data_IF_012130663421
#
_entry.id   IF_012130663421
#
_cell.length_a   1.000
_cell.length_b   1.000
_cell.length_c   1.000
_cell.angle_alpha   90.00
_cell.angle_beta   90.00
_cell.angle_gamma   90.00
#
_symmetry.space_group_name_H-M   'P 1'
#
loop_
_entity.id
_entity.type
_entity.pdbx_description
1 polymer ?
#
# COMPACT_ATOMS: atom_id res chain seq x y z
N UNK A 1 -16.01 -37.38 49.88
CA UNK A 1 -17.27 -36.60 49.17
C UNK A 1 -17.37 -37.60 48.65
N UNK A 2 -19.01 -37.74 48.48
CA UNK A 2 -19.93 -39.11 47.53
C UNK A 2 -20.77 -38.59 46.62
N UNK A 3 -21.21 -39.53 46.08
CA UNK A 3 -22.29 -38.72 45.21
C UNK A 3 -23.52 -38.86 45.78
N UNK A 4 -24.19 -37.79 45.04
CA UNK A 4 -25.25 -37.72 45.59
C UNK A 4 -26.65 -37.76 44.34
N UNK A 5 -27.52 -39.00 44.34
CA UNK A 5 -28.24 -39.87 43.36
C UNK A 5 -29.20 -38.46 42.61
N UNK A 6 -29.60 -38.18 44.01
CA UNK A 6 -30.99 -37.26 44.15
C UNK A 6 -30.53 -36.15 42.65
N UNK A 7 -29.39 -35.67 43.12
CA UNK A 7 -28.66 -34.42 42.34
C UNK A 7 -28.17 -34.69 40.81
N UNK A 8 -28.50 -35.97 40.19
CA UNK A 8 -28.56 -36.37 38.83
C UNK A 8 -29.69 -36.54 38.23
N UNK A 9 -30.13 -35.73 37.43
CA UNK A 9 -31.19 -35.55 36.73
C UNK A 9 -31.08 -35.48 35.00
N UNK A 10 -31.58 -36.39 34.18
CA UNK A 10 -31.88 -36.43 33.10
C UNK A 10 -32.60 -35.03 32.48
N UNK A 11 -31.51 -34.54 31.53
CA UNK A 11 -32.39 -33.45 30.43
C UNK A 11 -32.71 -33.78 29.33
N UNK A 12 -31.86 -34.82 28.63
CA UNK A 12 -32.19 -34.96 27.46
C UNK A 12 -32.15 -36.61 27.30
N UNK A 13 -32.47 -37.16 26.28
CA UNK A 13 -31.85 -38.75 26.05
C UNK A 13 -32.45 -38.91 24.62
N UNK A 14 -31.53 -39.16 23.37
CA UNK A 14 -32.13 -40.08 22.59
C UNK A 14 -32.12 -41.56 22.70
N UNK A 15 -31.99 -42.00 21.57
CA UNK A 15 -31.57 -43.72 22.59
C UNK A 15 -29.92 -44.35 22.20
N UNK A 16 -29.21 -43.58 21.74
CA UNK A 16 -28.06 -43.40 21.92
C UNK A 16 -27.34 -42.96 22.92
N UNK A 17 -27.40 -41.60 23.42
CA UNK A 17 -26.68 -40.67 24.45
C UNK A 17 -27.76 -40.54 25.48
N UNK A 18 -27.58 -40.41 26.50
CA UNK A 18 -28.23 -39.24 27.56
C UNK A 18 -27.47 -38.40 27.77
N UNK A 19 -27.90 -37.07 27.67
CA UNK A 19 -27.39 -35.65 28.40
C UNK A 19 -28.11 -35.75 29.95
N UNK A 20 -27.16 -35.52 31.19
CA UNK A 20 -27.62 -35.61 32.31
C UNK A 20 -26.94 -34.16 32.90
N UNK A 21 -27.82 -33.66 33.75
CA UNK A 21 -27.52 -32.33 34.93
C UNK A 21 -26.94 -33.23 35.95
N UNK A 22 -25.94 -32.50 36.39
CA UNK A 22 -25.86 -32.73 37.69
C UNK A 22 -24.35 -31.73 38.52
N UNK A 23 -25.66 -31.61 39.77
CA UNK A 23 -25.62 -30.04 40.46
C UNK A 23 -24.29 -30.96 42.32
N UNK A 24 -23.53 -30.74 42.37
CA UNK A 24 -22.92 -30.91 43.56
C UNK A 24 -22.05 -29.69 44.24
N UNK A 25 -21.98 -29.82 45.56
CA UNK A 25 -20.46 -28.74 46.46
C UNK A 25 -19.68 -28.79 45.93
N UNK A 26 -19.01 -30.41 45.39
CA UNK A 26 -17.57 -31.10 45.65
C UNK A 26 -17.19 -30.08 44.51
N UNK A 27 -15.86 -29.80 44.51
CA UNK A 27 -15.03 -29.34 43.24
C UNK A 27 -15.16 -30.32 42.06
N UNK A 28 -14.73 -29.86 40.94
CA UNK A 28 -14.58 -30.26 39.89
C UNK A 28 -13.52 -31.68 39.75
N UNK A 29 -12.15 -30.93 40.55
CA UNK A 29 -11.51 -32.26 40.78
C UNK A 29 -12.02 -33.42 41.71
N UNK A 30 -12.96 -33.27 42.49
CA UNK A 30 -13.52 -34.38 43.28
C UNK A 30 -14.25 -35.31 42.77
N UNK A 31 -15.27 -34.48 41.76
CA UNK A 31 -16.19 -35.40 40.41
C UNK A 31 -15.39 -36.57 39.42
N UNK A 32 -14.16 -35.57 39.53
CA UNK A 32 -13.31 -36.11 38.40
C UNK A 32 -12.71 -37.94 38.95
N UNK A 33 -12.69 -37.96 40.26
CA UNK A 33 -12.07 -39.06 41.23
C UNK A 33 -12.62 -40.22 40.91
N UNK A 34 -11.52 -41.20 40.56
CA UNK A 34 -12.17 -42.68 40.30
C UNK A 34 -13.51 -43.13 40.67
N UNK A 35 -14.30 -43.81 40.85
CA UNK A 35 -15.53 -44.07 41.38
C UNK A 35 -16.18 -43.07 41.70
N UNK A 36 -15.80 -42.15 41.53
CA UNK A 36 -17.30 -41.26 42.11
C UNK A 36 -18.57 -41.55 41.76
N UNK A 37 -18.72 -41.64 40.41
CA UNK A 37 -20.16 -42.19 40.18
C UNK A 37 -20.45 -43.55 40.18
N UNK A 38 -19.82 -44.52 41.08
CA UNK A 38 -20.02 -45.92 40.91
C UNK A 38 -21.65 -46.35 41.53
N UNK A 39 -22.13 -45.48 42.53
CA UNK A 39 -23.66 -45.62 42.48
C UNK A 39 -24.86 -44.64 41.29
N UNK A 40 -24.06 -44.22 40.43
CA UNK A 40 -24.92 -43.59 39.89
C UNK A 40 -25.81 -45.17 39.22
N UNK A 41 -27.26 -44.77 39.23
CA UNK A 41 -28.07 -45.52 38.26
C UNK A 41 -28.15 -44.99 36.77
N UNK A 42 -28.30 -45.67 35.63
CA UNK A 42 -28.90 -45.06 34.71
C UNK A 42 -27.90 -44.70 33.77
N UNK A 43 -26.72 -44.23 34.38
CA UNK A 43 -25.43 -43.62 33.86
C UNK A 43 -24.81 -44.66 32.26
N UNK A 44 -24.44 -44.87 31.82
CA UNK A 44 -23.55 -45.70 30.39
C UNK A 44 -22.81 -44.39 29.88
N UNK A 45 -21.96 -45.87 29.72
CA UNK A 45 -20.91 -45.28 28.35
C UNK A 45 -21.58 -44.37 27.19
N UNK A 46 -20.57 -43.72 26.84
CA UNK A 46 -21.45 -42.39 25.67
C UNK A 46 -22.07 -41.26 26.29
N UNK A 47 -22.80 -41.09 27.41
CA UNK A 47 -23.77 -40.34 28.30
C UNK A 47 -22.72 -38.74 28.18
N UNK A 48 -23.61 -37.88 28.97
CA UNK A 48 -22.85 -36.72 28.82
C UNK A 48 -22.86 -36.02 30.15
N UNK A 49 -22.19 -35.51 30.88
CA UNK A 49 -22.66 -34.94 32.22
C UNK A 49 -22.73 -33.58 31.71
N UNK A 50 -23.56 -32.73 32.25
CA UNK A 50 -23.27 -31.34 32.09
C UNK A 50 -23.53 -31.13 34.19
N UNK A 51 -21.94 -31.00 34.41
CA UNK A 51 -21.75 -30.84 35.79
C UNK A 51 -21.63 -29.21 36.61
N UNK A 52 -22.71 -28.96 37.43
CA UNK A 52 -21.99 -27.40 38.02
C UNK A 52 -21.79 -27.95 39.23
N UNK A 53 -20.38 -27.92 39.64
CA UNK A 53 -19.54 -28.56 40.77
C UNK A 53 -19.25 -26.63 41.59
N UNK A 54 -18.86 -26.94 42.98
CA UNK A 54 -18.51 -26.22 43.87
C UNK A 54 -17.78 -24.66 43.12
N UNK A 55 -17.09 -25.14 41.83
CA UNK A 55 -15.76 -24.15 41.83
C UNK A 55 -16.27 -23.79 39.79
N UNK A 56 -17.24 -24.56 39.60
CA UNK A 56 -17.40 -24.18 37.85
C UNK A 56 -18.75 -25.30 37.33
N UNK A 57 -18.66 -24.56 36.02
CA UNK A 57 -19.52 -25.72 35.17
C UNK A 57 -18.55 -26.02 33.84
N UNK A 58 -18.87 -27.41 33.64
CA UNK A 58 -17.95 -27.91 33.09
C UNK A 58 -19.33 -28.99 32.06
N UNK A 59 -18.61 -29.44 31.00
CA UNK A 59 -19.13 -30.69 30.30
C UNK A 59 -18.55 -31.93 30.39
N UNK A 60 -18.99 -32.84 30.96
CA UNK A 60 -18.05 -34.33 31.03
C UNK A 60 -18.46 -35.51 30.29
N UNK A 61 -17.59 -36.04 29.65
CA UNK A 61 -17.94 -37.60 28.62
C UNK A 61 -17.99 -38.59 29.64
N UNK A 62 -19.26 -39.61 30.04
CA UNK A 62 -18.98 -40.86 30.55
C UNK A 62 -18.20 -41.97 29.85
N UNK A 63 -17.05 -42.60 30.24
CA UNK A 63 -16.72 -43.53 29.84
C UNK A 63 -16.72 -44.76 29.99
N UNK A 64 -16.49 -45.93 29.87
CA UNK A 64 -16.09 -47.30 29.78
C UNK A 64 -16.04 -47.49 31.96
N UNK A 65 -16.75 -48.54 31.96
CA UNK A 65 -17.06 -48.69 33.47
C UNK A 65 -17.73 -47.45 34.15
N UNK A 66 -18.16 -46.43 34.23
CA UNK A 66 -18.87 -45.18 34.23
C UNK A 66 -17.17 -44.31 34.86
N UNK A 67 -16.69 -44.32 34.75
CA UNK A 67 -15.15 -43.31 34.70
C UNK A 67 -15.67 -42.21 33.97
N UNK A 68 -15.47 -40.97 34.45
CA UNK A 68 -15.74 -39.75 34.19
C UNK A 68 -14.51 -38.74 33.29
N UNK A 69 -14.66 -38.50 32.27
CA UNK A 69 -13.35 -37.65 31.90
C UNK A 69 -13.60 -36.39 32.25
N UNK A 70 -11.95 -35.37 32.04
CA UNK A 70 -11.99 -34.32 32.66
C UNK A 70 -12.78 -33.31 31.69
N UNK A 71 -13.60 -33.43 30.59
CA UNK A 71 -14.51 -32.95 29.67
C UNK A 71 -14.18 -31.20 29.19
N UNK A 72 -14.86 -30.64 28.63
CA UNK A 72 -14.50 -29.11 28.41
C UNK A 72 -15.48 -28.02 29.78
N UNK A 73 -14.73 -27.33 30.14
CA UNK A 73 -14.62 -26.89 31.40
C UNK A 73 -15.73 -25.28 30.70
N UNK A 74 -17.08 -25.20 30.92
CA UNK A 74 -17.29 -23.78 30.14
C UNK A 74 -16.75 -22.18 31.30
N UNK A 75 -17.21 -22.60 32.66
CA UNK A 75 -16.92 -21.80 32.97
C UNK A 75 -16.04 -22.08 34.48
N UNK A 76 -15.72 -20.90 34.80
CA UNK A 76 -14.44 -21.31 36.44
C UNK A 76 -15.19 -20.35 37.41
N UNK A 77 -14.86 -20.85 38.33
CA UNK A 77 -15.87 -19.23 39.70
C UNK A 77 -14.55 -18.47 39.52
N UNK A 78 -13.60 -18.50 39.08
CA UNK A 78 -12.30 -17.64 38.95
C UNK A 78 -12.48 -16.44 37.81
N UNK A 79 -13.24 -16.88 36.79
CA UNK A 79 -13.08 -16.01 35.89
C UNK A 79 -14.11 -14.70 35.77
N UNK A 80 -13.74 -13.76 36.00
CA UNK A 80 -14.60 -12.34 36.12
C UNK A 80 -15.70 -12.06 34.80
N UNK A 81 -17.01 -12.04 34.68
CA UNK A 81 -17.75 -12.03 34.32
C UNK A 81 -18.07 -10.37 33.32
N UNK A 82 -17.56 -11.36 31.74
CA UNK A 82 -17.82 -10.66 30.92
C UNK A 82 -18.87 -9.68 30.11
N UNK A 83 -18.88 -8.23 30.95
CA UNK A 83 -20.03 -7.47 30.82
C UNK A 83 -19.24 -6.34 29.36
N UNK A 84 -19.83 -7.04 27.86
CA UNK A 84 -19.94 -6.13 26.87
C UNK A 84 -20.77 -4.88 26.68
N UNK A 85 -20.28 -4.01 26.51
CA UNK A 85 -21.28 -2.66 26.11
C UNK A 85 -21.25 -2.38 24.76
N UNK A 86 -21.58 -2.22 23.90
CA UNK A 86 -21.53 -1.77 22.64
C UNK A 86 -22.59 -0.37 22.36
N UNK A 87 -21.92 0.37 21.72
CA UNK A 87 -22.29 1.72 21.25
C UNK A 87 -21.70 2.54 19.74
N UNK A 88 -22.15 2.98 19.04
CA UNK A 88 -21.26 3.55 17.59
C UNK A 88 -21.49 4.85 18.09
N UNK A 89 -20.04 5.22 17.66
CA UNK A 89 -19.23 6.62 17.65
C UNK A 89 -19.06 6.72 16.09
N UNK A 90 -19.72 8.05 15.87
CA UNK A 90 -19.61 8.68 14.47
C UNK A 90 -18.34 9.84 14.87
N UNK A 91 -17.49 9.89 14.03
CA UNK A 91 -16.35 11.15 14.03
C UNK A 91 -16.42 11.68 12.71
N UNK A 92 -16.74 13.04 12.70
CA UNK A 92 -16.42 13.12 11.01
C UNK A 92 -15.17 14.08 10.94
N UNK A 93 -14.11 13.98 9.75
CA UNK A 93 -12.91 14.16 9.33
C UNK A 93 -13.07 15.55 8.48
N UNK A 94 -13.02 16.83 8.79
CA UNK A 94 -12.61 17.79 7.24
C UNK A 94 -11.43 17.73 7.26
N UNK A 95 -11.17 17.87 5.98
CA UNK A 95 -9.71 17.86 5.41
C UNK A 95 -10.18 19.23 5.02
N UNK A 96 -9.38 20.55 4.79
CA UNK A 96 -9.00 22.05 4.43
C UNK A 96 -7.71 22.14 4.13
N UNK A 97 -7.72 21.82 2.41
CA UNK A 97 -6.87 22.14 2.21
C UNK A 97 -6.62 23.55 1.07
N UNK A 98 -5.56 23.83 1.04
CA UNK A 98 -5.58 25.68 0.64
C UNK A 98 -5.17 25.36 -1.01
N UNK A 99 -5.02 25.21 -2.02
CA UNK A 99 -4.46 24.94 -3.14
C UNK A 99 -3.21 26.03 -3.75
N UNK A 100 -2.22 25.23 -3.64
CA UNK A 100 -0.78 26.43 -3.90
C UNK A 100 -0.66 26.13 -4.91
N UNK A 101 -1.25 27.81 -5.54
CA UNK A 101 -0.71 27.55 -7.64
C UNK A 101 0.66 27.40 -7.88
N UNK A 102 0.97 26.52 -8.61
CA UNK A 102 2.09 26.23 -9.27
C UNK A 102 2.11 26.51 -10.44
N UNK A 103 3.15 27.21 -11.42
CA UNK A 103 2.88 27.36 -13.03
C UNK A 103 4.03 27.13 -13.89
N UNK A 104 4.45 26.22 -14.97
CA UNK A 104 5.41 26.57 -15.47
C UNK A 104 5.38 27.10 -16.89
N UNK A 105 6.03 28.08 -17.85
CA UNK A 105 6.01 29.04 -19.01
C UNK A 105 7.72 28.33 -19.52
N UNK A 106 7.52 27.67 -20.67
CA UNK A 106 8.98 27.06 -21.02
C UNK A 106 9.11 28.95 -22.29
N UNK A 107 10.05 28.78 -22.30
CA UNK A 107 10.48 29.86 -23.06
C UNK A 107 10.38 30.00 -24.67
N UNK A 108 10.20 31.04 -25.63
CA UNK A 108 10.10 29.97 -26.92
C UNK A 108 11.79 29.70 -27.80
N UNK A 109 11.34 28.53 -28.17
CA UNK A 109 12.14 27.59 -28.76
C UNK A 109 12.55 28.07 -30.22
N UNK A 110 13.64 28.19 -30.71
CA UNK A 110 13.91 28.76 -32.24
C UNK A 110 13.64 27.91 -32.82
N UNK A 111 13.46 27.63 -34.31
CA UNK A 111 13.79 26.46 -35.21
C UNK A 111 14.16 26.76 -36.50
N UNK A 112 14.73 25.92 -37.22
CA UNK A 112 15.55 25.04 -36.91
C UNK A 112 16.61 25.15 -36.38
N UNK A 113 16.98 24.30 -34.81
CA UNK A 113 18.22 24.87 -34.59
C UNK A 113 19.52 24.12 -35.23
N UNK A 114 20.81 24.37 -35.53
CA UNK A 114 21.53 24.18 -35.61
C UNK A 114 21.91 22.55 -35.11
N UNK A 115 22.70 21.22 -35.86
CA UNK A 115 23.15 20.23 -35.20
C UNK A 115 24.31 20.71 -34.70
N UNK A 116 25.11 19.41 -33.52
CA UNK A 116 26.33 20.18 -33.13
C UNK A 116 26.93 21.28 -31.99
N UNK A 117 25.20 22.11 -31.69
CA UNK A 117 25.40 23.10 -30.65
C UNK A 117 24.77 22.87 -29.50
N UNK A 118 25.67 23.45 -28.30
CA UNK A 118 24.54 23.44 -27.30
C UNK A 118 23.32 24.22 -27.58
N UNK A 119 22.40 24.18 -26.57
CA UNK A 119 20.78 24.76 -27.09
C UNK A 119 20.98 25.26 -25.32
N UNK A 120 20.91 26.89 -25.63
CA UNK A 120 20.04 27.34 -23.95
C UNK A 120 19.03 27.83 -24.21
N UNK A 121 18.30 26.63 -22.62
CA UNK A 121 16.63 26.47 -22.72
C UNK A 121 16.54 27.37 -21.27
N UNK A 122 15.73 28.25 -21.11
CA UNK A 122 14.83 28.66 -20.02
C UNK A 122 13.53 28.66 -19.64
N UNK A 123 12.95 28.72 -18.54
CA UNK A 123 11.33 28.74 -18.07
C UNK A 123 11.48 29.75 -16.74
N UNK A 124 10.46 30.12 -17.06
CA UNK A 124 9.63 30.84 -15.84
C UNK A 124 9.16 29.72 -15.20
N UNK A 125 8.81 30.57 -13.73
CA UNK A 125 7.36 29.50 -12.91
C UNK A 125 7.55 30.55 -11.60
N UNK A 126 5.79 30.36 -11.61
CA UNK A 126 5.01 30.49 -10.71
C UNK A 126 4.67 29.83 -9.66
N UNK A 127 4.79 30.18 -8.34
CA UNK A 127 5.20 29.62 -6.68
C UNK A 127 5.85 28.72 -6.55
N UNK A 128 5.89 27.87 -5.47
CA UNK A 128 7.09 27.30 -4.97
C UNK A 128 7.98 26.21 -5.57
N UNK A 129 8.29 26.19 -6.68
CA UNK A 129 9.16 25.48 -7.05
C UNK A 129 10.61 25.49 -7.52
N UNK A 130 11.48 25.01 -6.62
CA UNK A 130 12.83 25.16 -6.49
C UNK A 130 13.63 24.67 -7.36
N UNK A 131 13.33 23.60 -7.74
CA UNK A 131 14.65 23.70 -9.57
C UNK A 131 13.17 22.98 -10.55
N UNK A 132 14.26 23.06 -11.85
CA UNK A 132 13.39 22.80 -13.00
C UNK A 132 14.59 21.47 -13.22
N UNK A 133 14.15 19.86 -14.02
CA UNK A 133 14.89 19.38 -15.15
C UNK A 133 14.51 19.78 -16.15
N UNK A 134 15.42 20.16 -17.02
CA UNK A 134 15.07 20.09 -18.35
C UNK A 134 16.06 18.70 -19.39
N UNK A 135 14.79 18.61 -20.18
CA UNK A 135 14.97 17.36 -21.27
C UNK A 135 14.64 17.71 -22.44
N UNK A 136 15.81 17.11 -23.72
CA UNK A 136 14.68 17.05 -25.15
C UNK A 136 14.41 15.73 -25.37
N UNK A 137 12.63 15.69 -25.55
CA UNK A 137 12.23 14.43 -25.76
C UNK A 137 11.77 14.61 -27.51
N UNK A 138 12.09 12.86 -28.03
CA UNK A 138 11.38 12.94 -29.32
C UNK A 138 9.73 12.99 -29.37
N UNK A 139 9.72 12.51 -30.92
CA UNK A 139 8.16 12.52 -30.97
C UNK A 139 7.28 11.30 -30.02
N UNK A 140 8.38 10.06 -29.80
CA UNK A 140 7.72 8.95 -28.84
C UNK A 140 7.88 9.41 -27.55
N UNK A 141 8.24 10.45 -26.72
CA UNK A 141 8.67 11.13 -25.87
C UNK A 141 9.99 10.74 -24.80
N UNK A 142 10.77 9.59 -25.53
CA UNK A 142 11.90 9.32 -25.61
C UNK A 142 13.01 10.51 -25.15
N UNK A 143 13.86 10.12 -24.12
CA UNK A 143 14.83 11.51 -23.93
C UNK A 143 15.74 11.21 -24.83
N UNK A 144 16.37 12.23 -25.55
CA UNK A 144 17.27 11.98 -26.63
C UNK A 144 18.39 13.02 -26.21
N UNK A 145 18.25 13.70 -25.14
CA UNK A 145 19.15 14.82 -24.61
C UNK A 145 18.88 15.31 -23.39
N UNK A 146 20.11 15.77 -22.16
CA UNK A 146 19.80 15.66 -21.11
C UNK A 146 19.45 14.72 -20.03
N UNK A 147 19.05 14.33 -18.60
CA UNK A 147 18.61 15.38 -17.91
C UNK A 147 19.22 16.61 -17.50
N UNK A 148 19.52 17.65 -17.39
CA UNK A 148 20.22 19.11 -16.76
C UNK A 148 18.93 19.63 -15.84
N UNK A 149 19.62 18.85 -14.27
CA UNK A 149 18.63 19.86 -13.39
C UNK A 149 19.49 21.32 -13.12
N UNK A 150 18.74 22.60 -12.94
CA UNK A 150 18.33 23.61 -12.78
C UNK A 150 17.77 24.31 -11.49
N UNK A 151 18.61 25.12 -10.69
CA UNK A 151 17.83 25.75 -9.76
C UNK A 151 17.15 26.91 -10.11
N UNK A 152 16.23 26.95 -9.70
CA UNK A 152 14.98 28.33 -9.71
C UNK A 152 15.30 29.68 -8.71
N UNK A 153 16.01 30.32 -9.51
CA UNK A 153 16.35 31.91 -9.03
C UNK A 153 15.48 32.90 -9.69
N UNK A 154 15.09 33.63 -8.69
CA UNK A 154 14.21 35.48 -9.55
C UNK A 154 12.91 34.25 -10.14
N UNK A 155 12.37 33.27 -9.80
CA UNK A 155 11.43 32.88 -10.50
C UNK A 155 11.72 32.05 -11.76
N UNK A 156 13.03 32.40 -12.39
CA UNK A 156 13.53 31.11 -13.40
C UNK A 156 14.48 30.55 -13.65
N UNK A 157 14.34 29.36 -14.04
CA UNK A 157 15.53 28.59 -14.71
C UNK A 157 16.15 27.93 -15.62
N UNK A 158 17.24 28.14 -15.65
CA UNK A 158 18.04 28.11 -17.09
C UNK A 158 19.06 26.43 -17.11
N UNK A 159 18.82 25.96 -18.18
CA UNK A 159 19.82 25.17 -18.55
C UNK A 159 20.83 24.96 -19.83
N UNK A 160 21.46 24.26 -20.23
CA UNK A 160 22.47 24.06 -21.54
C UNK A 160 22.36 22.56 -21.42
N UNK A 161 21.91 22.21 -22.71
CA UNK A 161 22.04 20.68 -23.34
C UNK A 161 22.37 20.82 -24.68
N UNK A 162 23.05 19.85 -24.61
CA UNK A 162 23.21 19.26 -26.41
C UNK A 162 22.39 18.99 -27.55
N UNK A 163 22.10 19.72 -28.84
CA UNK A 163 21.64 19.63 -30.01
C UNK A 163 21.47 18.04 -30.00
N UNK A 164 20.08 17.16 -30.12
CA UNK A 164 19.93 15.61 -30.98
C UNK A 164 20.47 16.30 -31.89
N UNK A 165 20.42 14.69 -32.45
CA UNK A 165 20.45 14.21 -34.03
C UNK A 165 19.58 14.86 -34.97
N UNK A 166 19.95 15.26 -36.15
CA UNK A 166 19.26 15.81 -37.30
C UNK A 166 17.84 15.28 -37.40
N UNK A 167 17.02 15.87 -37.43
CA UNK A 167 15.78 15.31 -37.20
C UNK A 167 14.82 16.78 -36.84
N UNK A 168 13.38 16.06 -36.49
CA UNK A 168 11.92 16.77 -36.61
C UNK A 168 11.58 16.21 -35.64
N UNK A 169 10.36 16.93 -34.80
CA UNK A 169 9.02 16.69 -33.58
C UNK A 169 9.86 16.51 -32.48
N UNK A 170 11.18 17.21 -32.29
CA UNK A 170 11.65 16.96 -30.83
C UNK A 170 11.11 17.77 -30.06
N UNK A 171 10.69 17.98 -28.70
CA UNK A 171 10.13 18.90 -27.54
C UNK A 171 11.41 19.15 -26.45
N UNK A 172 10.97 20.41 -25.72
CA UNK A 172 11.79 20.35 -24.82
C UNK A 172 10.26 19.99 -23.63
N UNK A 173 11.36 19.19 -22.47
CA UNK A 173 10.24 18.89 -21.55
C UNK A 173 11.12 19.98 -20.40
N UNK A 174 10.27 20.42 -19.86
CA UNK A 174 10.42 20.75 -18.22
C UNK A 174 9.46 21.02 -17.31
N UNK A 175 10.22 20.14 -16.15
CA UNK A 175 9.47 19.60 -14.94
C UNK A 175 9.87 19.85 -13.77
N UNK A 176 9.14 19.99 -12.62
CA UNK A 176 9.75 20.10 -10.84
C UNK A 176 10.24 18.94 -10.95
N UNK A 177 11.64 19.30 -10.40
CA UNK A 177 12.13 17.91 -9.98
C UNK A 177 11.56 17.63 -8.64
N UNK A 178 11.02 17.78 -7.47
CA UNK A 178 10.27 17.21 -6.57
C UNK A 178 8.80 16.96 -7.33
N UNK A 179 8.08 17.01 -8.07
CA UNK A 179 6.91 16.74 -8.61
C UNK A 179 6.73 16.59 -10.09
N UNK A 180 7.36 15.39 -10.63
CA UNK A 180 7.36 15.21 -12.13
C UNK A 180 5.99 15.32 -12.75
N UNK A 181 4.66 15.23 -11.64
CA UNK A 181 3.68 15.42 -12.64
C UNK A 181 3.64 16.73 -12.75
N UNK A 182 4.12 17.67 -12.79
CA UNK A 182 3.88 18.79 -12.80
C UNK A 182 5.09 19.52 -13.91
N UNK A 183 5.00 19.17 -15.24
CA UNK A 183 5.58 19.52 -16.49
C UNK A 183 5.08 20.21 -17.56
N UNK A 184 5.63 20.41 -18.55
CA UNK A 184 5.36 21.10 -19.66
C UNK A 184 6.21 20.82 -20.62
N UNK A 185 5.67 20.84 -22.01
CA UNK A 185 6.12 20.37 -22.93
C UNK A 185 6.55 21.82 -23.90
N UNK A 186 7.27 21.88 -24.56
CA UNK A 186 7.19 22.66 -25.45
C UNK A 186 6.72 22.69 -26.87
N UNK A 187 5.96 23.38 -28.16
CA UNK A 187 5.87 23.51 -29.26
C UNK A 187 7.10 22.45 -29.67
N UNK A 188 6.78 21.57 -30.88
CA UNK A 188 7.67 21.29 -31.49
C UNK A 188 8.77 21.99 -32.22
N UNK A 189 10.42 21.38 -32.23
CA UNK A 189 11.03 21.87 -33.15
C UNK A 189 11.57 21.10 -33.76
N UNK A 190 12.70 21.59 -35.07
CA UNK A 190 13.71 20.53 -35.77
C UNK A 190 14.68 20.93 -35.50
N UNK A 191 15.94 20.03 -36.06
CA UNK A 191 17.55 20.25 -35.71
C UNK A 191 17.70 19.93 -37.05
N UNK A 192 18.53 21.02 -37.77
CA UNK A 192 19.33 20.51 -39.15
C UNK A 192 19.94 20.71 -39.58
N UNK A 193 21.20 20.86 -40.37
CA UNK A 193 22.50 21.35 -40.44
C UNK A 193 22.34 22.74 -40.14
N UNK A 194 22.86 23.55 -39.85
CA UNK A 194 23.10 25.16 -39.50
C UNK A 194 23.44 26.01 -41.10
N UNK A 195 23.42 27.01 -41.77
CA UNK A 195 23.81 27.32 -42.65
C UNK A 195 25.40 27.36 -42.78
N UNK A 196 25.74 26.55 -43.47
CA UNK A 196 26.65 27.02 -43.77
C UNK A 196 27.71 27.92 -44.71
N UNK A 197 28.74 28.71 -44.05
CA UNK A 197 29.39 29.37 -44.62
C UNK A 197 30.18 29.17 -45.78
N UNK A 198 29.76 30.12 -46.92
CA UNK A 198 30.50 29.72 -48.49
C UNK A 198 31.55 30.23 -48.30
N UNK A 199 32.64 30.42 -48.83
CA UNK A 199 33.93 31.58 -49.32
C UNK A 199 34.05 31.23 -50.53
N UNK A 200 34.03 32.48 -51.09
CA UNK A 200 34.36 33.15 -52.70
C UNK A 200 35.54 32.98 -52.67
N UNK A 201 37.04 32.02 -53.67
CA UNK A 201 38.05 32.40 -53.71
C UNK A 201 38.18 32.07 -54.94
N UNK A 202 38.79 33.00 -55.71
CA UNK A 202 39.55 32.83 -57.18
C UNK A 202 37.98 32.25 -58.19
N UNK A 203 36.80 32.51 -58.23
CA UNK A 203 35.80 32.31 -58.93
C UNK A 203 34.85 30.79 -58.68
N UNK A 204 35.89 30.22 -57.75
CA UNK A 204 35.07 29.30 -56.71
C UNK A 204 34.35 29.80 -55.70
N UNK A 205 33.63 28.86 -55.37
CA UNK A 205 33.01 28.53 -53.84
C UNK A 205 33.34 27.41 -52.97
N UNK A 206 34.29 27.66 -52.27
CA UNK A 206 34.59 27.29 -51.01
C UNK A 206 33.43 26.99 -49.50
N UNK A 207 33.44 25.50 -49.02
CA UNK A 207 33.12 24.88 -47.70
C UNK A 207 34.03 25.53 -46.79
N UNK A 208 33.24 26.06 -45.57
CA UNK A 208 34.26 26.43 -44.59
C UNK A 208 35.68 24.85 -44.04
N UNK A 209 35.56 24.14 -45.16
CA UNK A 209 36.37 23.36 -44.75
C UNK A 209 37.79 24.15 -45.84
N UNK A 210 37.57 24.47 -46.50
CA UNK A 210 38.06 25.08 -47.56
C UNK A 210 38.23 24.55 -48.76
N UNK A 211 37.64 23.36 -48.93
CA UNK A 211 37.06 22.66 -50.07
C UNK A 211 36.26 23.39 -51.07
N UNK A 212 36.53 22.87 -52.76
CA UNK A 212 36.13 23.61 -53.41
C UNK A 212 34.59 22.59 -53.63
N UNK A 213 33.85 23.51 -53.73
CA UNK A 213 32.18 23.43 -54.53
C UNK A 213 31.78 23.22 -55.38
N UNK A 214 31.95 21.51 -56.38
CA UNK A 214 31.98 21.16 -57.71
C UNK A 214 30.22 21.52 -57.59
N UNK A 215 29.69 22.32 -58.39
CA UNK A 215 28.09 22.75 -59.21
C UNK A 215 28.70 21.97 -60.28
#
# INVERSE_FOLDING_TARGET
MAFASPSLLTLASTGSMTLWYYRTADTRSAVLATGYFAAAAGLREGDVILLQSGDGLSLLPVRTGRAVGAGLVLDTGTAPLALSRQGTMRFGLGVTALPVLRAIRIDAVASPIPWGTAISLGASVKGPVASLVFRIVDAGGGTVSGPVTAAVGGGRAMASLDSPAIGTGYRVRAEDAVDPALFLLSPAFSVSLGPGLLAEAGGALLTESGDRLLL
#
